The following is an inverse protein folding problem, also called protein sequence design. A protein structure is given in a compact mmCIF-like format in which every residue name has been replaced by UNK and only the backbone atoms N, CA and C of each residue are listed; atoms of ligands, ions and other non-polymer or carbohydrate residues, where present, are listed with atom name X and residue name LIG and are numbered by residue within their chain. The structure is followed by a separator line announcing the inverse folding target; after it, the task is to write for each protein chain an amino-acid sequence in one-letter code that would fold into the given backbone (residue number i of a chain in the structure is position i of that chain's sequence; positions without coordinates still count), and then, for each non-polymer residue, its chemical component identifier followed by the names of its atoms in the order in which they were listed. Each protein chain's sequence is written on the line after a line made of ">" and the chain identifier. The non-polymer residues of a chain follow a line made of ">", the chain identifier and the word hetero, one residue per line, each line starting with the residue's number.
data_IF_281977362399
#
_entry.id   IF_281977362399
#
_cell.length_a   1.000
_cell.length_b   1.000
_cell.length_c   1.000
_cell.angle_alpha   90.00
_cell.angle_beta   90.00
_cell.angle_gamma   90.00
#
_symmetry.space_group_name_H-M   'P 1'
#
loop_
_entity.id
_entity.type
_entity.pdbx_description
1 polymer ?
#
# COMPACT_ATOMS: atom_id res chain seq x y z
N UNK A 1 -17.24 19.91 6.96
CA UNK A 1 -16.43 19.21 7.42
C UNK A 1 -17.23 17.66 6.43
N UNK A 2 -16.66 17.08 5.92
CA UNK A 2 -16.55 16.20 4.84
C UNK A 2 -16.37 14.94 5.33
N UNK A 3 -17.61 14.06 5.15
CA UNK A 3 -17.78 12.60 5.99
C UNK A 3 -17.29 11.77 4.61
N UNK A 4 -16.42 10.75 4.70
CA UNK A 4 -16.52 9.37 3.89
C UNK A 4 -16.56 8.56 4.20
N UNK A 5 -17.83 7.82 3.98
CA UNK A 5 -17.71 6.49 4.59
C UNK A 5 -16.92 5.28 3.21
N UNK A 6 -16.30 4.64 3.88
CA UNK A 6 -15.68 3.57 3.12
C UNK A 6 -16.12 2.63 2.83
N UNK A 7 -16.20 2.09 1.14
CA UNK A 7 -17.17 0.80 1.24
C UNK A 7 -16.39 -0.05 1.61
N UNK A 8 -17.17 -1.20 1.75
CA UNK A 8 -17.50 -2.78 2.38
C UNK A 8 -15.90 -3.03 2.03
N UNK A 9 -15.58 -3.33 0.68
CA UNK A 9 -14.71 -3.43 -0.29
C UNK A 9 -14.23 -3.26 -1.51
N UNK A 10 -12.93 -2.93 -1.38
CA UNK A 10 -12.10 -1.78 -2.63
C UNK A 10 -11.38 -3.37 -3.31
N UNK A 11 -11.27 -3.88 -4.64
CA UNK A 11 -10.38 -4.80 -5.18
C UNK A 11 -10.29 -3.93 -6.03
N UNK A 12 -11.27 -4.32 -7.54
CA UNK A 12 -10.95 -3.85 -8.87
C UNK A 12 -11.75 -3.20 -9.17
N UNK A 13 -13.03 -2.57 -8.44
CA UNK A 13 -13.55 -1.04 -8.90
C UNK A 13 -12.55 -0.17 -8.12
N UNK A 14 -11.34 0.09 -8.46
CA UNK A 14 -10.66 0.74 -8.23
C UNK A 14 -11.21 2.68 -8.49
N UNK A 15 -11.13 3.14 -10.23
CA UNK A 15 -11.60 3.72 -10.84
C UNK A 15 -12.38 5.06 -9.88
N UNK A 16 -13.77 4.02 -9.98
CA UNK A 16 -14.68 4.84 -8.96
C UNK A 16 -14.54 5.13 -7.22
N UNK A 17 -13.76 4.26 -6.79
CA UNK A 17 -13.23 4.26 -5.02
C UNK A 17 -12.34 5.67 -5.66
N UNK A 18 -11.29 5.91 -5.84
CA UNK A 18 -10.44 6.93 -6.42
C UNK A 18 -10.98 8.55 -6.50
N UNK A 19 -11.97 7.99 -7.60
CA UNK A 19 -13.04 9.18 -7.46
C UNK A 19 -13.86 9.67 -6.66
N UNK A 20 -14.40 8.70 -5.92
CA UNK A 20 -15.06 8.82 -4.70
C UNK A 20 -14.09 9.75 -3.52
N UNK A 21 -13.04 9.18 -3.28
CA UNK A 21 -12.03 10.25 -2.21
C UNK A 21 -11.50 11.21 -3.21
N UNK A 22 -11.31 11.52 -4.24
CA UNK A 22 -10.47 12.43 -4.86
C UNK A 22 -11.74 13.65 -4.58
N UNK A 23 -11.52 14.28 -3.88
CA UNK A 23 -12.65 16.19 -4.18
C UNK A 23 -11.65 17.28 -3.87
N UNK A 24 -11.98 18.50 -4.38
CA UNK A 24 -12.02 19.81 -4.06
C UNK A 24 -11.97 19.47 -2.73
N UNK A 25 -10.68 20.22 -2.20
CA UNK A 25 -10.75 20.49 -0.65
C UNK A 25 -9.71 21.13 -0.32
N UNK A 26 -9.90 22.06 0.94
CA UNK A 26 -8.81 23.57 0.94
C UNK A 26 -7.68 23.29 2.82
N UNK A 27 -7.32 24.19 3.12
CA UNK A 27 -6.42 23.88 4.26
C UNK A 27 -7.46 24.26 5.51
N UNK A 28 -8.70 24.95 5.47
CA UNK A 28 -9.75 24.69 6.77
C UNK A 28 -10.53 24.17 6.66
N UNK A 29 -10.85 22.85 5.57
CA UNK A 29 -11.55 22.04 5.61
C UNK A 29 -11.34 20.42 6.66
N UNK A 30 -12.06 20.23 6.94
CA UNK A 30 -11.94 18.60 7.82
C UNK A 30 -12.60 17.42 6.95
N UNK A 31 -11.85 16.62 6.90
CA UNK A 31 -12.16 15.33 6.46
C UNK A 31 -12.32 13.88 7.23
N UNK A 32 -12.82 13.70 7.28
CA UNK A 32 -13.46 12.27 8.13
C UNK A 32 -13.25 10.61 7.12
N UNK A 33 -12.40 10.06 7.29
CA UNK A 33 -12.38 8.84 6.66
C UNK A 33 -13.08 7.48 7.71
N UNK A 34 -14.26 7.02 7.32
CA UNK A 34 -15.19 6.13 8.46
C UNK A 34 -15.06 5.10 8.17
N UNK A 35 -14.29 4.13 8.75
CA UNK A 35 -13.78 2.55 8.93
C UNK A 35 -15.24 1.82 9.30
N UNK A 36 -16.17 2.25 9.02
CA UNK A 36 -17.53 1.28 10.15
C UNK A 36 -17.88 0.01 9.11
N UNK A 37 -18.04 0.17 7.74
CA UNK A 37 -17.77 -1.15 7.03
C UNK A 37 -17.14 -1.58 6.14
N UNK A 38 -15.75 -1.24 6.37
CA UNK A 38 -14.48 -1.99 5.81
C UNK A 38 -14.20 -3.05 6.50
N UNK A 39 -14.30 -3.99 5.36
CA UNK A 39 -13.60 -5.46 5.81
C UNK A 39 -12.93 -6.11 4.47
N UNK A 40 -12.48 -5.88 3.59
CA UNK A 40 -11.25 -6.17 2.53
C UNK A 40 -10.99 -5.51 1.61
N UNK A 41 -9.85 -4.76 1.61
CA UNK A 41 -9.53 -4.14 0.91
C UNK A 41 -8.08 -4.73 -0.08
N UNK A 42 -7.64 -4.38 -0.96
CA UNK A 42 -6.32 -4.56 -1.58
C UNK A 42 -5.55 -4.17 -1.49
N UNK A 43 -4.21 -4.12 -1.50
CA UNK A 43 -3.01 -3.42 -1.80
C UNK A 43 -3.31 -2.28 -2.16
N UNK A 44 -3.72 -2.20 -3.43
CA UNK A 44 -3.85 -0.69 -4.36
C UNK A 44 -4.81 0.14 -3.86
N UNK A 45 -5.99 -0.18 -2.86
CA UNK A 45 -6.80 0.74 -2.04
C UNK A 45 -6.25 1.51 -1.48
N UNK A 46 -5.54 1.01 -0.43
CA UNK A 46 -4.96 0.92 0.77
C UNK A 46 -3.78 2.24 0.40
N UNK A 47 -3.03 2.32 -0.78
CA UNK A 47 -1.85 3.13 -0.86
C UNK A 47 -2.75 4.09 -1.54
N UNK A 48 -3.65 3.88 -2.40
CA UNK A 48 -4.60 5.39 -2.87
C UNK A 48 -5.17 5.92 -1.82
N UNK A 49 -6.07 5.52 -0.63
CA UNK A 49 -6.15 5.95 0.49
C UNK A 49 -4.86 7.01 1.21
N UNK A 50 -3.69 6.23 1.47
CA UNK A 50 -2.64 6.78 2.03
C UNK A 50 -2.60 8.12 1.16
N UNK A 51 -2.12 7.88 0.00
CA UNK A 51 -1.77 8.81 -0.88
C UNK A 51 -2.94 10.26 -0.87
N UNK A 52 -4.14 10.07 -0.47
CA UNK A 52 -5.05 11.45 -0.38
C UNK A 52 -5.17 11.69 1.20
N UNK A 53 -4.98 10.53 2.02
CA UNK A 53 -4.37 11.33 3.36
C UNK A 53 -3.24 11.84 3.31
N UNK A 54 -2.22 11.63 2.69
CA UNK A 54 -1.29 12.82 2.84
C UNK A 54 -0.91 13.93 1.81
N UNK A 55 -1.76 13.98 0.78
CA UNK A 55 -2.29 15.07 0.51
C UNK A 55 -3.33 15.98 0.99
N UNK A 56 -3.82 15.93 1.67
CA UNK A 56 -4.69 16.55 2.92
C UNK A 56 -4.15 17.16 4.02
N UNK A 57 -2.73 16.30 4.47
CA UNK A 57 -2.13 16.58 5.35
C UNK A 57 -1.03 17.59 4.83
N UNK A 58 -0.81 17.85 3.57
CA UNK A 58 0.13 18.62 2.90
C UNK A 58 -0.39 19.92 2.53
N UNK A 59 -1.63 19.46 2.46
CA UNK A 59 -2.15 21.23 2.45
C UNK A 59 -2.65 21.64 3.28
N UNK A 60 -2.54 20.96 4.81
CA UNK A 60 -2.79 21.24 5.82
C UNK A 60 -4.39 20.97 6.70
N UNK A 61 -5.06 20.29 6.00
CA UNK A 61 -6.42 19.99 5.71
C UNK A 61 -6.46 19.13 7.15
N UNK A 62 -7.58 19.31 7.97
CA UNK A 62 -7.91 18.31 9.71
C UNK A 62 -7.75 16.78 8.81
N UNK A 63 -7.33 16.13 8.86
CA UNK A 63 -7.86 14.48 9.01
C UNK A 63 -8.17 13.84 9.97
N UNK A 64 -9.55 13.30 9.81
CA UNK A 64 -10.03 12.16 11.32
C UNK A 64 -9.84 11.13 10.29
N UNK A 65 -10.10 9.95 11.48
CA UNK A 65 -10.44 8.43 11.34
C UNK A 65 -11.38 8.03 12.36
N UNK A 66 -12.36 7.32 11.69
CA UNK A 66 -13.78 7.45 12.40
C UNK A 66 -13.83 5.96 12.73
N UNK A 67 -13.94 5.20 13.93
CA UNK A 67 -14.14 3.59 13.52
C UNK A 67 -13.29 2.71 13.02
N UNK A 68 -12.06 3.51 13.48
CA UNK A 68 -10.85 3.10 12.84
C UNK A 68 -10.11 1.88 13.70
N UNK A 69 -10.47 1.97 15.10
CA UNK A 69 -10.17 0.99 16.03
C UNK A 69 -10.99 -0.67 16.65
N UNK A 70 -12.37 -0.62 15.85
CA UNK A 70 -12.88 -1.37 16.20
C UNK A 70 -14.07 -2.00 14.70
N UNK A 71 -13.03 -1.65 13.34
CA UNK A 71 -13.43 -2.58 12.72
C UNK A 71 -12.99 -3.92 11.82
N UNK A 72 -13.47 -4.66 10.88
CA UNK A 72 -13.51 -5.82 10.79
C UNK A 72 -11.87 -6.51 10.21
N UNK A 73 -11.19 -5.56 9.22
CA UNK A 73 -9.92 -5.32 8.68
C UNK A 73 -9.19 -4.84 9.79
N UNK A 74 -9.55 -4.47 10.80
CA UNK A 74 -8.02 -3.67 11.49
C UNK A 74 -7.18 -4.34 11.83
N UNK A 75 -6.65 -5.58 11.82
CA UNK A 75 -5.59 -6.21 12.24
C UNK A 75 -4.93 -6.24 10.75
N UNK A 76 -5.56 -6.76 9.31
CA UNK A 76 -5.08 -6.50 8.23
C UNK A 76 -4.52 -4.87 8.04
N UNK A 77 -5.11 -3.77 8.25
CA UNK A 77 -4.78 -2.53 7.63
C UNK A 77 -3.33 -2.11 9.24
N UNK A 78 -3.36 -2.97 10.07
CA UNK A 78 -2.28 -2.58 11.25
C UNK A 78 -1.00 -3.32 10.39
N UNK A 79 -1.21 -4.53 10.44
CA UNK A 79 -0.02 -5.34 9.52
C UNK A 79 0.69 -4.92 8.22
N UNK A 80 -0.30 -3.99 7.12
CA UNK A 80 0.12 -3.62 6.25
C UNK A 80 0.63 -1.82 6.46
N UNK A 81 0.85 -1.64 7.94
CA UNK A 81 1.65 -0.57 8.60
C UNK A 81 0.72 1.17 7.78
N UNK A 82 -0.83 1.07 7.68
CA UNK A 82 -1.38 2.06 6.82
C UNK A 82 -1.42 3.03 7.94
N UNK A 83 -2.05 2.43 9.34
CA UNK A 83 -1.90 3.64 10.34
C UNK A 83 -0.49 4.47 10.50
N UNK A 84 0.35 3.97 10.59
CA UNK A 84 1.38 4.41 11.41
C UNK A 84 2.50 5.44 10.01
N UNK A 85 2.03 5.11 8.68
CA UNK A 85 2.38 5.79 7.57
C UNK A 85 1.22 6.98 7.33
N UNK A 86 -0.63 6.99 8.07
CA UNK A 86 -1.19 7.67 8.20
C UNK A 86 -1.05 8.62 9.27
N UNK A 87 0.73 8.98 10.08
CA UNK A 87 0.58 9.52 11.70
C UNK A 87 -0.12 8.86 12.71
N UNK A 88 -0.88 8.09 12.05
CA UNK A 88 -1.65 7.66 13.90
C UNK A 88 -1.28 6.20 14.57
N UNK A 89 -0.68 6.81 15.62
CA UNK A 89 -0.13 5.60 16.77
C UNK A 89 -1.29 5.00 17.03
N UNK A 90 -1.25 3.49 17.07
CA UNK A 90 -2.18 2.70 17.44
C UNK A 90 -1.24 1.22 17.28
N UNK A 91 -1.25 0.93 18.85
CA UNK A 91 -1.22 -0.36 19.36
C UNK A 91 -1.36 -1.99 19.00
N UNK A 92 -0.79 -2.40 18.22
CA UNK A 92 -0.62 -3.54 17.79
C UNK A 92 -1.56 -4.60 18.41
N UNK A 93 -2.38 -5.53 18.28
CA UNK A 93 -2.87 -6.03 19.12
C UNK A 93 -2.78 -7.93 18.99
N UNK A 94 -1.47 -8.03 18.29
CA UNK A 94 -0.43 -8.80 17.37
C UNK A 94 0.66 -8.97 17.74
N UNK A 95 1.22 -10.28 17.81
CA UNK A 95 2.95 -10.21 17.89
C UNK A 95 3.35 -10.17 15.96
N UNK A 96 4.21 -8.89 15.81
CA UNK A 96 4.40 -9.33 14.09
C UNK A 96 5.36 -9.99 14.13
N UNK A 97 5.11 -11.24 12.50
CA UNK A 97 5.84 -11.76 12.35
C UNK A 97 6.69 -11.63 10.44
N UNK A 98 7.14 -11.83 10.47
CA UNK A 98 7.37 -11.83 8.89
C UNK A 98 6.49 -12.44 7.80
N UNK A 99 6.12 -11.53 6.92
CA UNK A 99 5.29 -12.04 5.86
C UNK A 99 5.27 -13.19 5.03
N UNK A 100 6.48 -13.71 5.37
CA UNK A 100 6.99 -14.93 4.24
C UNK A 100 7.01 -14.30 2.67
N UNK A 101 7.14 -13.82 2.27
CA UNK A 101 7.01 -13.34 1.01
C UNK A 101 5.18 -13.41 0.62
N UNK A 102 4.04 -13.12 1.49
CA UNK A 102 3.18 -13.50 1.41
C UNK A 102 2.65 -12.10 0.81
N UNK A 103 2.84 -10.96 1.67
CA UNK A 103 2.34 -9.26 1.06
C UNK A 103 3.61 -8.71 1.46
N UNK A 104 3.65 -7.41 0.27
CA UNK A 104 4.65 -6.21 1.10
C UNK A 104 3.91 -5.39 1.72
N UNK A 105 4.10 -5.00 2.78
CA UNK A 105 4.08 -4.01 3.60
C UNK A 105 3.82 -2.71 3.49
N UNK A 106 2.91 -1.86 3.57
CA UNK A 106 2.90 -0.75 2.56
C UNK A 106 4.78 0.21 3.18
N UNK A 107 5.21 1.09 2.03
CA UNK A 107 6.49 1.80 2.27
C UNK A 107 6.30 2.93 1.63
N UNK A 108 7.17 3.92 1.79
CA UNK A 108 7.22 5.07 1.45
C UNK A 108 8.40 4.97 0.24
N UNK A 109 8.67 5.99 -1.32
CA UNK A 109 9.44 5.34 -1.89
C UNK A 109 9.64 7.14 -2.01
N UNK A 110 10.99 7.51 -2.67
CA UNK A 110 10.66 8.69 -3.42
C UNK A 110 12.32 9.99 -1.85
N UNK A 111 12.25 11.30 -1.75
CA UNK A 111 13.59 11.69 -1.44
C UNK A 111 13.51 11.30 -0.06
N UNK A 112 12.78 10.97 1.08
CA UNK A 112 12.65 11.17 2.32
C UNK A 112 12.12 9.25 2.22
N UNK A 113 11.76 8.35 1.43
CA UNK A 113 11.46 7.06 1.47
C UNK A 113 12.89 6.24 1.38
N UNK A 114 12.70 4.48 0.91
CA UNK A 114 13.23 3.70 1.45
C UNK A 114 14.03 3.43 -0.26
N UNK A 115 15.31 2.50 -0.37
CA UNK A 115 15.43 2.29 -1.39
C UNK A 115 14.77 1.53 -2.66
N UNK A 116 14.53 1.86 -3.63
CA UNK A 116 13.88 1.68 -4.80
C UNK A 116 14.53 -0.12 -4.70
N UNK A 117 15.30 0.20 -5.12
CA UNK A 117 16.50 -1.79 -4.92
C UNK A 117 15.95 -2.39 -3.96
N UNK A 118 15.28 -2.20 -2.57
CA UNK A 118 15.04 -3.09 -1.49
C UNK A 118 13.11 -3.23 -1.38
N UNK A 119 13.17 -1.80 -2.09
CA UNK A 119 11.16 -2.34 -2.60
C UNK A 119 10.73 -3.44 -3.36
N UNK A 120 11.95 -3.14 -4.59
CA UNK A 120 11.60 -3.77 -5.97
C UNK A 120 11.98 -5.80 -5.60
N UNK A 121 12.82 -5.44 -4.71
CA UNK A 121 13.30 -7.10 -4.32
C UNK A 121 12.05 -7.77 -3.07
N UNK A 122 11.96 -6.24 -2.13
CA UNK A 122 10.46 -7.35 -1.40
C UNK A 122 9.55 -8.05 -2.21
N UNK A 123 8.96 -6.78 -3.55
CA UNK A 123 7.94 -7.08 -4.12
C UNK A 123 8.13 -8.42 -4.94
N UNK A 124 9.13 -8.63 -5.41
CA UNK A 124 9.59 -9.71 -6.27
C UNK A 124 9.69 -11.15 -5.45
N UNK A 125 9.68 -10.79 -4.17
CA UNK A 125 9.81 -12.08 -3.06
C UNK A 125 8.71 -12.70 -2.96
N UNK A 126 7.87 -11.16 -2.95
CA UNK A 126 5.53 -11.76 -3.29
C UNK A 126 5.72 -12.21 -4.58
N UNK A 127 6.22 -11.82 -5.86
CA UNK A 127 5.70 -12.72 -6.98
C UNK A 127 6.26 -14.19 -7.34
N UNK A 128 6.92 -14.51 -6.54
CA UNK A 128 8.05 -15.84 -7.25
C UNK A 128 7.21 -16.66 -6.99
N UNK A 129 7.26 -17.92 -7.36
CA UNK A 129 6.64 -19.02 -6.84
C UNK A 129 7.23 -19.36 -5.68
N UNK A 130 6.95 -20.22 -4.78
CA UNK A 130 7.57 -21.01 -4.00
C UNK A 130 9.04 -22.16 -4.66
N UNK A 131 8.35 -22.49 -5.66
CA UNK A 131 9.73 -23.51 -5.83
C UNK A 131 10.63 -23.22 -6.67
N UNK A 132 10.54 -21.43 -7.06
CA UNK A 132 11.68 -20.87 -7.55
C UNK A 132 12.25 -19.63 -6.94
N UNK A 133 12.45 -20.09 -5.32
CA UNK A 133 12.45 -19.10 -4.53
C UNK A 133 14.10 -19.57 -3.93
N UNK A 134 14.57 -20.64 -4.04
CA UNK A 134 16.02 -21.52 -3.88
C UNK A 134 16.42 -20.86 -4.69
N UNK A 135 16.62 -20.93 -6.16
CA UNK A 135 17.26 -19.62 -7.56
C UNK A 135 17.69 -18.54 -7.21
N UNK A 136 16.90 -17.49 -6.02
CA UNK A 136 17.48 -15.97 -5.76
C UNK A 136 19.09 -16.13 -5.80
N UNK A 137 19.28 -16.86 -4.81
CA UNK A 137 20.97 -16.39 -4.31
C UNK A 137 22.09 -17.98 -4.77
N UNK A 138 21.60 -18.78 -6.00
CA UNK A 138 22.15 -19.60 -6.35
C UNK A 138 22.78 -19.09 -7.26
N UNK A 139 24.05 -18.92 -7.54
CA UNK A 139 25.37 -18.78 -8.49
C UNK A 139 24.88 -19.20 -9.63
N UNK A 140 24.54 -19.98 -9.91
CA UNK A 140 24.58 -21.33 -10.96
C UNK A 140 23.39 -20.95 -11.52
N UNK A 141 22.16 -21.13 -11.03
CA UNK A 141 20.91 -21.36 -11.24
C UNK A 141 19.49 -19.99 -11.25
N UNK A 142 20.62 -18.98 -10.79
CA UNK A 142 20.15 -17.44 -10.59
C UNK A 142 18.46 -17.49 -10.98
N UNK A 143 17.34 -16.85 -11.13
CA UNK A 143 16.22 -16.74 -10.60
C UNK A 143 16.08 -15.70 -11.89
N UNK A 144 15.50 -16.05 -12.97
CA UNK A 144 15.24 -14.96 -14.07
C UNK A 144 14.20 -14.13 -13.77
N UNK A 145 12.98 -15.26 -13.50
CA UNK A 145 11.56 -14.50 -13.03
C UNK A 145 11.80 -13.22 -11.92
N UNK A 146 12.85 -13.86 -10.76
CA UNK A 146 12.79 -12.72 -10.06
C UNK A 146 13.26 -11.72 -10.66
N UNK A 147 14.73 -11.57 -10.94
CA UNK A 147 15.20 -10.27 -12.02
C UNK A 147 14.52 -9.74 -13.01
N UNK A 148 13.92 -10.19 -13.63
CA UNK A 148 12.67 -9.93 -14.22
C UNK A 148 11.64 -8.88 -13.40
N UNK A 149 11.13 -9.30 -12.50
CA UNK A 149 10.08 -8.74 -11.23
C UNK A 149 10.75 -7.21 -10.58
N UNK A 150 11.72 -7.93 -10.41
CA UNK A 150 12.74 -6.36 -9.55
C UNK A 150 13.01 -5.52 -10.59
N UNK A 151 13.31 -6.14 -11.75
CA UNK A 151 13.87 -4.86 -12.93
C UNK A 151 12.41 -3.85 -13.28
N UNK A 152 10.95 -4.99 -13.64
CA UNK A 152 9.84 -4.28 -13.97
C UNK A 152 9.24 -3.17 -12.77
N UNK A 153 9.55 -3.42 -11.53
CA UNK A 153 9.10 -3.00 -9.94
C UNK A 153 10.00 -1.50 -9.95
N UNK A 154 11.17 -2.13 -10.27
CA UNK A 154 12.04 -0.74 -10.21
C UNK A 154 11.58 -0.09 -11.22
N UNK A 155 11.11 -0.05 -12.35
CA UNK A 155 11.30 1.00 -13.29
C UNK A 155 9.86 1.14 -13.14
N UNK A 156 8.69 0.97 -12.54
CA UNK A 156 7.22 1.44 -12.40
C UNK A 156 7.64 2.49 -11.38
N UNK A 157 8.36 2.23 -10.15
CA UNK A 157 8.76 2.88 -8.89
C UNK A 157 9.49 4.52 -9.54
N UNK A 158 10.26 3.89 -10.46
CA UNK A 158 11.21 5.10 -10.93
C UNK A 158 10.24 6.23 -11.96
N UNK A 159 9.77 5.26 -13.10
CA UNK A 159 9.02 6.23 -13.62
C UNK A 159 7.78 7.35 -12.35
N UNK A 160 7.33 6.84 -11.46
CA UNK A 160 6.29 7.34 -10.82
C UNK A 160 7.34 8.63 -10.06
N UNK A 161 8.14 7.80 -9.55
CA UNK A 161 9.01 9.17 -9.11
C UNK A 161 9.41 10.19 -9.84
N UNK A 162 10.19 9.94 -10.77
CA UNK A 162 10.79 10.62 -11.66
C UNK A 162 9.14 11.83 -12.24
N UNK A 163 8.40 11.24 -12.75
CA UNK A 163 7.14 12.42 -12.99
C UNK A 163 6.51 12.81 -11.84
N UNK A 164 6.49 12.65 -10.79
CA UNK A 164 6.29 13.66 -9.88
C UNK A 164 6.82 14.44 -9.09
N UNK A 165 7.81 13.90 -9.04
CA UNK A 165 8.96 14.52 -7.88
C UNK A 165 8.57 14.86 -6.48
N UNK A 166 7.41 13.68 -5.59
CA UNK A 166 7.21 13.84 -4.98
C UNK A 166 7.30 12.51 -3.85
N UNK A 167 7.08 12.21 -2.47
CA UNK A 167 7.00 11.05 -2.03
C UNK A 167 5.65 10.19 -2.63
N UNK A 168 5.83 8.75 -2.62
CA UNK A 168 5.18 8.06 -3.34
C UNK A 168 4.99 6.76 -2.10
N UNK A 169 3.58 5.47 -2.08
CA UNK A 169 3.51 4.71 -1.48
C UNK A 169 3.76 3.42 -2.27
N UNK A 170 4.02 2.43 -1.67
CA UNK A 170 4.10 0.94 -2.37
C UNK A 170 3.96 -0.43 -1.53
N UNK A 171 2.89 -1.06 -2.27
CA UNK A 171 2.40 -2.83 -1.29
C UNK A 171 2.07 -3.75 -2.30
N UNK A 172 2.60 -4.67 -2.06
CA UNK A 172 1.82 -5.58 -2.92
C UNK A 172 1.14 -7.17 -2.16
N UNK A 173 0.48 -7.61 -2.28
CA UNK A 173 -0.31 -9.35 -1.86
C UNK A 173 -0.19 -10.04 -3.21
N UNK A 174 0.45 -11.51 -2.28
CA UNK A 174 -0.29 -12.71 -3.34
C UNK A 174 -1.59 -13.21 -2.91
N UNK A 175 -2.62 -13.31 -3.67
CA UNK A 175 -3.34 -14.16 -3.53
C UNK A 175 -3.49 -15.53 -4.32
N UNK A 176 -2.93 -16.58 -3.59
CA UNK A 176 -2.71 -17.97 -3.88
C UNK A 176 -4.07 -18.59 -4.55
N UNK A 177 -5.06 -18.21 -4.24
CA UNK A 177 -6.43 -19.08 -5.28
C UNK A 177 -6.51 -18.57 -6.52
N UNK A 178 -6.38 -17.52 -6.87
CA UNK A 178 -6.15 -16.87 -7.74
C UNK A 178 -5.26 -16.55 -8.70
N UNK A 179 -4.21 -17.15 -7.94
CA UNK A 179 -2.72 -16.79 -8.87
C UNK A 179 -2.18 -16.03 -9.34
N UNK A 180 -2.76 -14.82 -8.65
CA UNK A 180 -2.65 -13.63 -8.91
C UNK A 180 -1.77 -12.30 -7.94
N UNK A 181 -1.11 -11.69 -8.03
CA UNK A 181 -0.49 -10.82 -7.19
C UNK A 181 -1.07 -9.61 -7.39
N UNK A 182 -1.15 -8.57 -6.62
CA UNK A 182 -2.14 -7.45 -6.61
C UNK A 182 -0.47 -6.13 -5.93
N UNK A 183 -0.02 -5.09 -7.00
CA UNK A 183 0.65 -4.73 -6.91
C UNK A 183 -0.24 -2.91 -7.06
N UNK A 184 0.66 -2.43 -5.76
CA UNK A 184 -0.13 -0.90 -5.90
C UNK A 184 0.88 0.05 -5.55
N UNK A 185 0.96 1.25 -6.46
CA UNK A 185 1.84 2.01 -6.52
C UNK A 185 1.20 3.45 -6.84
N UNK A 186 1.56 4.49 -6.00
CA UNK A 186 0.84 5.97 -6.10
C UNK A 186 1.71 6.59 -5.53
N UNK A 187 1.21 8.08 -5.89
CA UNK A 187 1.83 9.25 -5.50
C UNK A 187 1.21 10.56 -5.33
#
# INVERSE_FOLDING_TARGET
>A
MKEIILPKYVFDELFDFIEAISFETDEHDSVVFDFAYVENYSPVALVAIICRVKYLQSIKAKVYFRNHDSFRALTYFQRMNFFSICNLNMDEKFKRHDSNGNFQEIQEFGRLGGSVEKLSEGIALCCIPESERWKIDDYEENSEIYDLVVYAVSELINNVFQHSGSNGYISAQVYRKGELVRLGIAD
#
